data_IF_419933266917
#
_entry.id   IF_419933266917
#
_cell.length_a   1.000
_cell.length_b   1.000
_cell.length_c   1.000
_cell.angle_alpha   90.00
_cell.angle_beta   90.00
_cell.angle_gamma   90.00
#
_symmetry.space_group_name_H-M   'P 1'
#
loop_
_entity.id
_entity.type
_entity.pdbx_description
1 polymer ?
#
# COMPACT_ATOMS: atom_id res chain seq x y z
N UNK A 1 -2.86 47.24 24.49
CA UNK A 1 -1.62 46.61 23.39
C UNK A 1 -1.11 44.79 23.82
N UNK A 2 -2.43 43.71 23.47
CA UNK A 2 -2.50 42.93 23.97
C UNK A 2 -1.53 42.17 23.14
N UNK A 3 -0.30 41.63 23.98
CA UNK A 3 0.78 40.84 23.42
C UNK A 3 0.57 39.41 23.55
N UNK A 4 0.03 39.17 22.39
CA UNK A 4 -0.82 37.88 21.44
C UNK A 4 0.49 37.30 20.82
N UNK A 5 1.45 36.85 21.08
CA UNK A 5 2.50 35.87 20.49
C UNK A 5 3.24 34.67 21.58
N UNK A 6 2.62 33.85 21.66
CA UNK A 6 3.29 32.72 22.22
C UNK A 6 2.96 32.05 21.61
N UNK A 7 3.73 31.72 20.13
CA UNK A 7 4.65 30.84 20.02
C UNK A 7 3.88 29.19 20.06
N UNK A 8 3.06 28.52 18.74
CA UNK A 8 3.12 27.43 18.66
C UNK A 8 4.10 27.58 17.14
N UNK A 9 5.65 26.49 18.04
CA UNK A 9 6.16 25.85 17.09
C UNK A 9 5.50 24.79 16.82
N UNK A 10 4.44 25.20 15.70
CA UNK A 10 4.28 23.69 15.09
C UNK A 10 5.56 22.89 13.97
N UNK A 11 5.87 21.70 14.69
CA UNK A 11 7.03 20.74 14.24
C UNK A 11 6.07 20.35 12.76
N UNK A 12 7.01 20.52 11.82
CA UNK A 12 6.16 19.96 10.31
C UNK A 12 6.36 19.06 10.52
N UNK A 13 5.18 18.09 10.83
CA UNK A 13 4.87 16.45 10.95
C UNK A 13 5.48 16.36 9.24
N UNK A 14 6.10 15.52 8.86
CA UNK A 14 6.44 14.63 8.00
C UNK A 14 5.57 13.74 8.43
N UNK A 15 4.98 13.03 7.62
CA UNK A 15 4.12 11.94 7.10
C UNK A 15 5.42 10.88 6.55
N UNK A 16 5.55 9.98 6.92
CA UNK A 16 6.68 9.21 6.18
C UNK A 16 6.15 8.59 5.13
N UNK A 17 6.64 9.08 3.67
CA UNK A 17 6.34 9.12 2.37
C UNK A 17 6.11 7.18 1.73
N UNK A 18 6.56 6.12 2.69
CA UNK A 18 6.01 4.98 2.84
C UNK A 18 5.98 4.41 3.89
N UNK A 19 4.80 3.56 3.98
CA UNK A 19 4.35 2.90 5.34
C UNK A 19 5.19 1.68 5.29
N UNK A 20 6.08 1.79 6.43
CA UNK A 20 7.49 0.56 6.15
C UNK A 20 6.61 -0.77 6.19
N UNK A 21 7.21 -1.55 5.26
CA UNK A 21 6.72 -2.53 4.86
C UNK A 21 6.93 -3.87 6.15
N UNK A 22 6.01 -4.75 6.43
CA UNK A 22 6.37 -5.73 7.03
C UNK A 22 7.32 -6.65 6.43
N UNK A 23 8.28 -7.29 7.64
CA UNK A 23 8.91 -8.71 7.11
C UNK A 23 7.72 -9.34 5.93
N UNK A 24 8.77 -9.45 4.70
CA UNK A 24 7.58 -10.58 3.72
C UNK A 24 6.79 -9.29 3.43
N UNK A 25 6.72 -8.68 3.29
CA UNK A 25 5.74 -7.69 2.54
C UNK A 25 6.69 -6.98 1.08
N UNK A 26 6.13 -7.03 -0.14
CA UNK A 26 6.99 -6.20 -0.85
C UNK A 26 5.69 -5.37 -1.56
N UNK A 27 5.94 -4.37 -2.42
CA UNK A 27 5.67 -3.11 -2.89
C UNK A 27 6.67 -2.43 -3.40
N UNK A 28 5.89 -2.04 -4.70
CA UNK A 28 7.03 -0.78 -5.26
C UNK A 28 6.19 0.58 -5.20
N UNK A 29 5.49 0.65 -4.79
CA UNK A 29 4.19 2.03 -4.87
C UNK A 29 3.18 1.78 -3.62
N UNK A 30 2.84 3.19 -3.06
CA UNK A 30 2.46 3.86 -2.16
C UNK A 30 0.59 3.06 -2.12
N UNK A 31 0.10 2.72 -3.03
CA UNK A 31 -1.20 2.31 -3.28
C UNK A 31 -1.64 0.66 -2.81
N UNK A 32 -0.22 -0.26 -3.00
CA UNK A 32 -0.75 -1.56 -3.22
C UNK A 32 1.07 -2.24 -2.37
N UNK A 33 0.70 -3.52 -2.30
CA UNK A 33 1.23 -4.22 -0.90
C UNK A 33 1.18 -6.12 -1.51
N UNK A 34 2.07 -6.15 -1.58
CA UNK A 34 1.80 -8.03 -1.55
C UNK A 34 2.63 -8.43 -0.13
N UNK A 35 1.45 -9.41 0.35
CA UNK A 35 2.16 -10.17 1.79
C UNK A 35 2.39 -11.67 1.35
N UNK A 36 3.48 -12.38 1.78
CA UNK A 36 3.14 -13.98 2.26
C UNK A 36 2.77 -14.26 3.29
N UNK A 37 1.67 -14.72 3.65
CA UNK A 37 1.09 -15.00 5.18
C UNK A 37 1.49 -16.41 5.17
N UNK A 38 1.58 -17.57 4.66
CA UNK A 38 1.96 -18.71 4.66
C UNK A 38 2.92 -19.75 3.51
N UNK A 39 3.20 -20.63 3.66
CA UNK A 39 4.31 -21.04 2.17
C UNK A 39 2.83 -21.15 1.04
N UNK A 40 1.78 -21.44 1.53
CA UNK A 40 0.65 -21.42 0.21
C UNK A 40 -0.52 -20.28 0.00
N UNK A 41 -0.55 -19.36 0.61
CA UNK A 41 -1.31 -17.82 1.02
C UNK A 41 -0.20 -17.23 0.76
N UNK A 42 -0.70 -16.85 -0.34
CA UNK A 42 -0.44 -14.93 -0.81
C UNK A 42 -1.58 -13.57 -0.31
N UNK A 43 -1.71 -12.80 -0.06
CA UNK A 43 -2.60 -11.61 -0.58
C UNK A 43 -1.97 -10.39 -1.00
N UNK A 44 -2.91 -10.13 -2.08
CA UNK A 44 -2.33 -8.58 -2.74
C UNK A 44 -3.35 -7.65 -2.14
N UNK A 45 -2.67 -6.85 -1.26
CA UNK A 45 -3.82 -5.36 -0.88
C UNK A 45 -3.28 -4.33 -1.93
N UNK A 46 -4.75 -3.40 -2.10
CA UNK A 46 -4.20 -2.37 -2.93
C UNK A 46 -5.53 -1.33 -2.31
N UNK A 47 -5.01 -0.14 -2.47
CA UNK A 47 -5.95 1.28 -2.61
C UNK A 47 -6.66 1.29 -3.37
N UNK A 48 -8.22 0.64 -3.52
CA UNK A 48 -9.06 1.55 -4.60
C UNK A 48 -10.15 2.64 -4.15
N UNK A 49 -11.24 2.61 -5.19
CA UNK A 49 -12.26 3.76 -4.80
C UNK A 49 -12.03 5.38 -4.72
N UNK A 50 -12.90 6.06 -5.27
CA UNK A 50 -12.81 7.32 -5.55
C UNK A 50 -11.58 8.31 -5.09
N UNK A 51 -11.51 8.07 -4.19
CA UNK A 51 -10.53 8.77 -3.33
C UNK A 51 -9.27 8.09 -3.10
N UNK A 52 -9.24 6.40 -3.67
CA UNK A 52 -8.34 5.75 -3.15
C UNK A 52 -7.96 5.57 -1.95
N UNK A 53 -8.96 6.06 -0.61
CA UNK A 53 -8.92 5.56 0.40
C UNK A 53 -9.67 4.33 0.65
N UNK A 54 -9.67 3.33 0.07
CA UNK A 54 -10.44 2.39 0.40
C UNK A 54 -9.43 0.80 0.26
N UNK A 55 -8.82 0.31 1.13
CA UNK A 55 -8.12 -1.03 1.61
C UNK A 55 -8.81 -2.72 1.20
N UNK A 56 -8.83 -2.76 -0.54
CA UNK A 56 -8.97 -3.87 -0.91
C UNK A 56 -8.10 -4.60 -0.75
N UNK A 57 -8.41 -6.45 -0.15
CA UNK A 57 -7.83 -7.50 -0.63
C UNK A 57 -8.52 -8.35 -1.37
N UNK A 58 -7.39 -9.13 -1.70
CA UNK A 58 -7.54 -10.25 -2.14
C UNK A 58 -6.19 -11.46 -2.34
N UNK A 59 -6.67 -12.99 -2.00
CA UNK A 59 -6.09 -14.09 -2.21
C UNK A 59 -5.64 -13.74 -3.99
N UNK A 60 -4.01 -14.17 -3.95
CA UNK A 60 -3.70 -14.57 -5.32
C UNK A 60 -2.60 -15.29 -5.45
N UNK A 61 -2.27 -16.21 -6.44
CA UNK A 61 -1.03 -17.10 -6.80
C UNK A 61 0.07 -17.01 -6.34
N UNK A 62 0.56 -18.27 -6.05
CA UNK A 62 2.18 -18.01 -6.02
C UNK A 62 2.82 -17.00 -7.32
N UNK A 63 2.23 -17.91 -8.44
CA UNK A 63 2.96 -17.33 -9.58
C UNK A 63 2.19 -16.05 -9.12
N UNK A 64 1.40 -15.49 -9.41
CA UNK A 64 1.27 -13.67 -9.37
C UNK A 64 1.91 -12.97 -8.06
N UNK A 65 2.06 -13.83 -7.33
CA UNK A 65 2.94 -12.68 -6.30
C UNK A 65 4.36 -12.77 -6.93
N UNK A 66 5.04 -13.99 -7.36
CA UNK A 66 6.26 -14.22 -7.86
C UNK A 66 6.22 -13.33 -9.30
N UNK A 67 5.46 -13.19 -10.14
CA UNK A 67 5.65 -12.15 -11.22
C UNK A 67 5.25 -10.55 -10.86
N UNK A 68 4.22 -10.29 -9.91
CA UNK A 68 4.68 -8.91 -9.21
C UNK A 68 5.78 -8.78 -8.33
N UNK A 69 6.86 -9.79 -7.65
CA UNK A 69 8.55 -9.09 -6.95
C UNK A 69 9.15 -9.20 -8.70
N UNK A 70 8.84 -10.35 -9.57
CA UNK A 70 9.53 -9.85 -10.55
C UNK A 70 9.70 -8.54 -11.37
N UNK A 71 8.52 -7.84 -11.19
CA UNK A 71 8.11 -6.88 -12.39
C UNK A 71 7.51 -7.17 -13.61
N UNK A 72 6.83 -8.73 -13.99
CA UNK A 72 6.18 -9.27 -14.77
C UNK A 72 4.92 -8.87 -14.68
N UNK A 73 4.35 -8.75 -13.80
CA UNK A 73 2.92 -8.23 -13.66
C UNK A 73 2.65 -6.97 -12.77
N UNK A 74 1.81 -6.19 -12.89
CA UNK A 74 1.76 -4.91 -12.30
C UNK A 74 0.47 -4.84 -11.45
N UNK A 75 0.49 -4.04 -10.76
CA UNK A 75 -1.21 -4.02 -9.51
C UNK A 75 -1.93 -3.57 -10.15
N UNK A 76 -2.18 -2.97 -11.07
CA UNK A 76 -3.19 -2.88 -11.87
C UNK A 76 -3.93 -4.06 -12.83
N UNK A 77 -2.59 -4.93 -12.93
CA UNK A 77 -3.57 -5.85 -13.94
C UNK A 77 -3.46 -6.74 -13.09
N UNK A 78 -3.79 -7.16 -11.61
CA UNK A 78 -4.02 -8.16 -10.51
C UNK A 78 -5.89 -7.28 -10.30
N UNK A 79 -5.59 -6.18 -10.23
CA UNK A 79 -6.72 -4.98 -10.15
C UNK A 79 -8.03 -5.21 -10.77
N UNK A 80 -7.58 -5.49 -12.35
CA UNK A 80 -8.74 -5.67 -13.15
C UNK A 80 -8.72 -7.42 -13.23
N UNK A 81 -7.80 -8.21 -13.06
CA UNK A 81 -8.03 -9.67 -12.69
C UNK A 81 -9.47 -9.96 -11.84
N UNK A 82 -9.18 -9.24 -10.52
CA UNK A 82 -9.86 -9.27 -9.82
C UNK A 82 -10.87 -8.72 -8.87
N UNK A 83 -11.06 -7.92 -10.48
CA UNK A 83 -12.59 -6.78 -10.82
C UNK A 83 -13.02 -6.01 -9.49
N UNK A 84 -11.32 -5.31 -8.77
CA UNK A 84 -10.89 -4.30 -7.74
C UNK A 84 -11.55 -2.61 -8.10
N UNK A 85 -12.21 -2.46 -7.92
CA UNK A 85 -12.37 -1.05 -8.01
C UNK A 85 -12.65 -0.23 -6.94
#
# INVERSE_FOLDING_TARGET
MNDMDKYYTMKPFSYPEKAPLADGEFSTENWWRVRKINDDQYIFFCLSGTQGTEEQKTEITESEYNQLINGYLTASDICLKYKIG
#
